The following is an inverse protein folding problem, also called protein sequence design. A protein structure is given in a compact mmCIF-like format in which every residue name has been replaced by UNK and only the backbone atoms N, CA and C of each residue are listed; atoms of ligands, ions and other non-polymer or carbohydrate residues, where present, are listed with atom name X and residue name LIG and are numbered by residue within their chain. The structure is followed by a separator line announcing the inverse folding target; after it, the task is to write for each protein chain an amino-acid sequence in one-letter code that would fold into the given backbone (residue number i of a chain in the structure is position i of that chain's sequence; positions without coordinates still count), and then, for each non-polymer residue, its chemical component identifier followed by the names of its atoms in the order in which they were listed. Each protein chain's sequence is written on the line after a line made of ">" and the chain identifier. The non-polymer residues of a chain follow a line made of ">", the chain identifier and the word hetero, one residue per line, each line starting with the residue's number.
data_IF_309200968775
#
_entry.id   IF_309200968775
#
_cell.length_a   1.000
_cell.length_b   1.000
_cell.length_c   1.000
_cell.angle_alpha   90.00
_cell.angle_beta   90.00
_cell.angle_gamma   90.00
#
_symmetry.space_group_name_H-M   'P 1'
#
loop_
_entity.id
_entity.type
_entity.pdbx_description
1 polymer ?
#
# COMPACT_ATOMS: atom_id res chain seq x y z
N UNK A 1 55.55 26.86 -14.95
CA UNK A 1 54.66 26.39 -13.61
C UNK A 1 53.43 26.30 -13.79
N UNK A 2 53.05 25.14 -14.60
CA UNK A 2 52.07 24.39 -14.67
C UNK A 2 50.97 24.79 -13.55
N UNK A 3 49.49 25.45 -14.14
CA UNK A 3 48.48 25.24 -13.62
C UNK A 3 47.49 23.97 -13.82
N UNK A 4 47.25 23.23 -12.62
CA UNK A 4 46.18 22.40 -12.75
C UNK A 4 45.21 22.40 -13.41
N UNK A 5 44.55 21.84 -13.86
CA UNK A 5 42.89 21.37 -14.12
C UNK A 5 42.52 20.55 -13.29
N UNK A 6 41.41 21.07 -12.41
CA UNK A 6 40.91 19.88 -12.51
C UNK A 6 38.80 20.61 -12.09
N UNK A 7 38.57 20.67 -13.19
CA UNK A 7 36.82 21.03 -13.29
C UNK A 7 36.19 19.73 -12.68
N UNK A 8 35.65 19.29 -11.41
CA UNK A 8 34.65 18.37 -11.30
C UNK A 8 33.31 18.38 -10.94
N UNK A 9 32.69 18.35 -12.35
CA UNK A 9 31.57 18.18 -12.59
C UNK A 9 30.97 16.81 -11.89
N UNK A 10 30.44 16.83 -10.57
CA UNK A 10 29.67 15.73 -9.79
C UNK A 10 28.08 16.49 -10.73
N UNK A 11 28.07 15.01 -11.54
CA UNK A 11 26.31 14.87 -12.15
C UNK A 11 25.70 14.00 -10.85
N UNK A 12 25.55 14.63 -9.76
CA UNK A 12 24.18 13.76 -9.00
C UNK A 12 23.46 13.67 -9.76
N UNK A 13 22.63 12.80 -10.11
CA UNK A 13 21.93 11.73 -10.57
C UNK A 13 20.94 11.45 -9.48
N UNK A 14 20.05 13.12 -9.71
CA UNK A 14 18.86 12.83 -8.24
C UNK A 14 17.96 12.07 -9.17
N UNK A 15 17.97 10.85 -9.13
CA UNK A 15 16.86 9.97 -9.26
C UNK A 15 15.29 10.43 -8.48
N UNK A 16 14.86 11.41 -8.83
CA UNK A 16 13.44 11.65 -8.70
C UNK A 16 12.70 10.55 -7.98
N UNK A 17 11.81 10.46 -6.62
CA UNK A 17 11.00 9.45 -6.02
C UNK A 17 10.18 8.80 -7.23
N UNK A 18 9.58 9.58 -7.87
CA UNK A 18 8.59 9.53 -8.96
C UNK A 18 9.27 8.48 -9.90
N UNK A 19 10.68 8.20 -10.21
CA UNK A 19 11.12 7.14 -11.27
C UNK A 19 11.07 5.93 -10.25
N UNK A 20 10.90 5.79 -9.20
CA UNK A 20 11.33 4.25 -8.59
C UNK A 20 10.03 4.04 -8.67
N UNK A 21 9.02 4.56 -8.42
CA UNK A 21 7.62 4.38 -8.03
C UNK A 21 7.09 3.61 -9.16
N UNK A 22 7.11 4.58 -10.04
CA UNK A 22 6.97 4.10 -11.51
C UNK A 22 7.45 2.57 -12.01
N UNK A 23 9.04 2.19 -11.71
CA UNK A 23 9.66 1.37 -11.95
C UNK A 23 9.21 -0.01 -11.14
N UNK A 24 8.55 0.19 -9.83
CA UNK A 24 8.05 -0.98 -9.06
C UNK A 24 6.30 -1.00 -9.81
N UNK A 25 5.79 -0.14 -10.04
CA UNK A 25 4.19 -0.52 -10.80
C UNK A 25 4.71 -1.46 -11.61
N UNK A 26 5.66 -1.04 -12.93
CA UNK A 26 5.72 -1.80 -13.73
C UNK A 26 5.98 -3.23 -13.44
N UNK A 27 7.30 -3.65 -12.54
CA UNK A 27 7.49 -4.87 -11.87
C UNK A 27 5.99 -5.42 -11.52
N UNK A 28 5.21 -5.07 -10.77
CA UNK A 28 4.10 -5.40 -10.32
C UNK A 28 2.96 -5.44 -11.35
N UNK A 29 2.58 -4.70 -12.57
CA UNK A 29 1.95 -4.99 -13.88
C UNK A 29 2.34 -6.07 -13.98
N UNK A 30 3.56 -6.66 -14.32
CA UNK A 30 4.68 -7.38 -15.55
C UNK A 30 4.66 -9.05 -14.75
N UNK A 31 3.92 -8.87 -13.45
CA UNK A 31 4.03 -10.28 -12.87
C UNK A 31 2.76 -10.71 -11.92
N UNK A 32 2.44 -10.06 -11.09
CA UNK A 32 1.42 -9.98 -10.07
C UNK A 32 0.17 -10.13 -10.68
N UNK A 33 0.12 -8.61 -11.37
CA UNK A 33 -1.14 -8.39 -11.78
C UNK A 33 -1.52 -8.97 -13.34
N UNK A 34 -0.99 -10.22 -13.37
CA UNK A 34 -1.76 -10.70 -14.39
C UNK A 34 -2.57 -12.04 -14.23
N UNK A 35 -3.56 -12.45 -15.30
CA UNK A 35 -3.90 -11.71 -16.00
C UNK A 35 -4.98 -10.87 -15.69
N UNK A 36 -4.85 -9.66 -17.23
CA UNK A 36 -5.85 -8.52 -16.71
C UNK A 36 -6.71 -8.02 -17.48
N UNK A 37 -7.93 -7.24 -17.74
CA UNK A 37 -8.57 -7.18 -18.86
C UNK A 37 -8.16 -6.00 -18.86
N UNK A 38 -7.42 -5.14 -18.37
CA UNK A 38 -6.87 -4.01 -18.81
C UNK A 38 -5.74 -4.08 -20.11
N UNK A 39 -5.18 -3.02 -20.55
CA UNK A 39 -4.07 -3.10 -21.10
C UNK A 39 -3.25 -3.07 -20.28
N UNK A 40 -1.25 -3.26 -20.83
CA UNK A 40 -0.82 -3.01 -20.00
C UNK A 40 -0.50 -1.29 -19.63
N UNK A 41 -0.63 -0.62 -20.84
CA UNK A 41 -0.63 0.86 -21.26
C UNK A 41 -1.38 1.37 -19.98
N UNK A 42 -2.94 0.96 -19.70
CA UNK A 42 -4.23 1.16 -19.14
C UNK A 42 -3.69 0.95 -18.13
N UNK A 43 -3.12 -0.33 -16.97
CA UNK A 43 -2.88 -0.30 -16.41
C UNK A 43 -1.75 0.54 -15.45
N UNK A 44 -0.87 1.02 -16.23
CA UNK A 44 0.04 1.97 -16.17
C UNK A 44 -0.43 3.18 -15.33
N UNK A 45 -1.38 3.42 -16.55
CA UNK A 45 -2.19 4.85 -16.11
C UNK A 45 -2.53 4.90 -14.85
N UNK A 46 -3.47 3.63 -14.37
CA UNK A 46 -3.87 3.61 -13.15
C UNK A 46 -2.81 3.63 -12.09
N UNK A 47 -1.84 2.93 -12.14
CA UNK A 47 -0.81 2.84 -11.16
C UNK A 47 -0.07 4.52 -11.36
N UNK A 48 0.29 5.17 -12.26
CA UNK A 48 0.00 6.79 -12.24
C UNK A 48 -0.39 7.19 -11.29
N UNK A 49 -1.69 7.09 -11.73
CA UNK A 49 -3.05 8.39 -10.80
C UNK A 49 -2.71 7.66 -9.46
N UNK A 50 -2.50 6.48 -8.86
CA UNK A 50 -2.12 5.46 -7.19
C UNK A 50 -0.96 6.55 -6.80
N UNK A 51 0.16 6.62 -7.14
CA UNK A 51 1.49 6.96 -7.30
C UNK A 51 0.73 8.61 -6.99
N UNK A 52 0.37 9.28 -7.77
CA UNK A 52 0.33 10.97 -7.47
C UNK A 52 -0.71 11.46 -6.65
N UNK A 53 -2.09 10.17 -6.48
CA UNK A 53 -2.65 10.45 -5.37
C UNK A 53 -2.18 10.31 -3.78
N UNK A 54 -1.21 9.02 -3.60
CA UNK A 54 -0.57 8.91 -2.46
C UNK A 54 0.67 10.10 -2.19
N UNK A 55 1.31 10.76 -3.04
CA UNK A 55 2.52 11.59 -2.65
C UNK A 55 1.99 12.43 -1.38
N UNK A 56 0.88 13.05 -1.18
CA UNK A 56 0.85 13.90 0.01
C UNK A 56 0.96 13.02 1.39
N UNK A 57 0.74 11.57 1.45
CA UNK A 57 0.47 10.69 2.36
C UNK A 57 1.87 9.55 2.23
N UNK A 58 3.09 10.05 1.91
CA UNK A 58 4.35 8.92 1.64
C UNK A 58 4.91 9.35 2.80
N UNK A 59 5.12 8.13 3.49
CA UNK A 59 6.16 7.45 4.53
C UNK A 59 4.73 7.93 5.65
N UNK A 60 3.68 7.72 5.76
CA UNK A 60 2.21 7.24 6.59
C UNK A 60 2.63 6.08 6.75
N UNK A 61 2.36 5.60 7.88
CA UNK A 61 2.37 4.47 8.19
C UNK A 61 0.36 3.66 8.98
N UNK A 62 0.12 3.04 8.49
CA UNK A 62 -1.39 2.43 8.41
C UNK A 62 -1.56 0.93 9.17
N UNK A 63 -2.21 1.04 10.07
CA UNK A 63 -2.55 -0.47 10.73
C UNK A 63 -3.78 -1.19 10.10
N UNK A 64 -4.12 -1.80 9.75
CA UNK A 64 -5.47 -2.52 9.58
C UNK A 64 -5.32 -3.40 9.72
N UNK A 65 -6.52 -4.18 10.17
CA UNK A 65 -6.93 -5.77 10.82
C UNK A 65 -7.91 -6.51 9.97
N UNK A 66 -7.98 -8.00 9.44
CA UNK A 66 -8.63 -8.64 9.35
C UNK A 66 -9.65 -10.26 9.68
N UNK A 67 -10.57 -10.92 9.36
CA UNK A 67 -10.58 -12.29 9.44
C UNK A 67 -9.29 -13.15 8.57
N UNK A 68 -8.67 -14.09 9.09
CA UNK A 68 -8.17 -15.08 8.55
C UNK A 68 -8.58 -15.95 7.74
N UNK A 69 -8.68 -15.44 6.56
CA UNK A 69 -9.13 -15.95 4.92
C UNK A 69 -8.03 -16.05 3.97
N UNK A 70 -8.11 -16.97 3.20
CA UNK A 70 -7.52 -16.89 2.12
C UNK A 70 -7.28 -15.71 1.11
N UNK A 71 -8.42 -14.64 1.12
CA UNK A 71 -8.43 -13.40 0.37
C UNK A 71 -7.43 -12.45 1.20
N UNK A 72 -7.91 -12.02 2.84
CA UNK A 72 -6.83 -11.32 3.47
C UNK A 72 -5.10 -11.69 3.59
N UNK A 73 -5.26 -13.25 3.35
CA UNK A 73 -3.74 -13.52 3.64
C UNK A 73 -3.44 -13.22 2.21
N UNK A 74 -3.76 -13.37 1.11
CA UNK A 74 -3.27 -12.71 -0.06
C UNK A 74 -2.91 -11.06 0.01
N UNK A 75 -4.44 -10.16 0.42
CA UNK A 75 -3.76 -8.68 0.62
C UNK A 75 -2.85 -8.34 1.48
N UNK A 76 -2.87 -8.81 2.81
CA UNK A 76 -2.01 -8.91 3.60
C UNK A 76 -0.19 -9.24 3.77
N UNK A 77 -0.18 -9.90 2.56
CA UNK A 77 0.82 -10.39 1.89
C UNK A 77 1.95 -9.98 1.10
N UNK A 78 0.90 -9.68 -0.06
CA UNK A 78 0.97 -9.35 -1.24
C UNK A 78 0.31 -8.02 -1.68
N UNK A 79 -0.59 -7.81 -1.48
CA UNK A 79 -0.68 -6.64 -1.92
C UNK A 79 -0.45 -4.98 -0.87
N UNK A 80 -0.60 -5.45 0.24
CA UNK A 80 0.28 -4.47 1.36
C UNK A 80 1.28 -4.08 0.91
N UNK A 81 2.50 -5.18 0.72
CA UNK A 81 3.85 -4.94 0.20
C UNK A 81 3.71 -4.39 -1.49
N UNK A 82 3.14 -4.80 -2.31
CA UNK A 82 2.73 -3.67 -3.26
C UNK A 82 2.32 -2.26 -3.50
N UNK A 83 1.38 -2.16 -2.35
CA UNK A 83 1.19 -0.70 -2.02
C UNK A 83 2.14 -0.06 -1.94
N UNK A 84 2.87 -0.48 -0.73
CA UNK A 84 3.99 0.22 0.17
C UNK A 84 5.09 0.87 -1.08
N UNK A 85 5.36 -0.47 -2.22
CA UNK A 85 6.31 -0.35 -3.03
C UNK A 85 5.90 0.63 -4.43
N UNK A 86 4.79 0.87 -4.26
CA UNK A 86 4.68 1.39 -4.96
C UNK A 86 4.28 3.12 -4.87
N UNK A 87 3.57 3.43 -3.56
CA UNK A 87 3.22 4.64 -3.03
C UNK A 87 4.34 5.49 -1.82
N UNK A 88 5.09 4.23 -1.28
CA UNK A 88 5.95 4.65 -0.31
C UNK A 88 5.24 4.67 1.10
N UNK A 89 3.89 4.10 1.26
CA UNK A 89 2.51 4.20 2.14
C UNK A 89 2.54 2.52 2.70
N UNK A 90 3.31 2.54 4.36
CA UNK A 90 3.11 1.25 4.85
C UNK A 90 1.80 0.94 5.35
N UNK A 91 1.34 -0.57 4.97
CA UNK A 91 0.34 -1.10 5.75
C UNK A 91 0.70 -2.31 6.25
N UNK A 92 0.24 -2.12 7.53
CA UNK A 92 0.64 -3.21 8.40
C UNK A 92 -0.93 -3.88 8.55
N UNK A 93 -0.79 -4.86 8.05
CA UNK A 93 -2.36 -5.84 7.84
C UNK A 93 -2.52 -7.05 9.00
N UNK A 94 -2.44 -6.97 10.08
CA UNK A 94 -2.76 -8.24 10.80
C UNK A 94 -4.17 -8.90 10.14
N UNK A 95 -4.09 -10.40 10.21
CA UNK A 95 -5.07 -11.20 10.67
C UNK A 95 -5.51 -11.93 11.94
N UNK A 96 -6.89 -11.94 11.93
CA UNK A 96 -6.96 -12.56 13.58
C UNK A 96 -8.37 -13.20 13.27
N UNK A 97 -8.99 -13.83 14.26
CA UNK A 97 -10.20 -14.67 14.31
C UNK A 97 -11.42 -13.65 13.80
N UNK A 98 -12.52 -13.86 13.43
CA UNK A 98 -13.67 -13.01 13.13
C UNK A 98 -14.34 -12.11 14.29
N UNK A 99 -14.41 -13.19 15.43
CA UNK A 99 -15.24 -13.20 16.72
C UNK A 99 -13.74 -11.81 16.88
N UNK A 100 -12.53 -11.84 17.41
CA UNK A 100 -11.45 -10.55 17.47
C UNK A 100 -11.55 -9.23 16.90
N UNK A 101 -11.89 -9.65 15.82
CA UNK A 101 -11.76 -8.58 14.54
C UNK A 101 -13.16 -7.26 15.49
N UNK A 102 -14.51 -8.20 15.96
CA UNK A 102 -15.89 -7.75 15.59
C UNK A 102 -15.44 -7.61 17.35
N UNK A 103 -14.70 -7.66 18.55
CA UNK A 103 -14.49 -7.62 19.86
C UNK A 103 -13.59 -6.23 19.71
N UNK A 104 -12.06 -6.33 18.76
CA UNK A 104 -11.67 -5.25 18.52
C UNK A 104 -12.13 -3.74 18.09
N UNK A 105 -12.87 -4.13 17.17
CA UNK A 105 -14.27 -2.87 16.52
C UNK A 105 -14.81 -2.45 18.11
N UNK A 106 -15.94 -3.16 18.20
CA UNK A 106 -16.39 -2.96 19.67
C UNK A 106 -15.35 -1.71 20.85
N UNK A 107 -14.60 -2.57 20.65
CA UNK A 107 -13.89 -2.01 21.67
C UNK A 107 -13.31 -0.15 21.65
N UNK A 108 -12.48 -0.25 20.61
CA UNK A 108 -12.40 0.99 20.00
C UNK A 108 -13.50 1.97 19.96
N UNK A 109 -14.91 1.62 19.41
CA UNK A 109 -16.01 2.86 19.31
C UNK A 109 -16.53 2.82 20.77
N UNK A 110 -16.36 1.96 21.77
CA UNK A 110 -16.55 2.20 23.50
C UNK A 110 -16.14 2.97 23.76
N UNK A 111 -14.32 2.74 23.92
CA UNK A 111 -13.57 3.37 24.57
C UNK A 111 -12.90 4.88 23.73
N UNK A 112 -13.61 4.66 22.34
CA UNK A 112 -13.05 6.21 21.63
C UNK A 112 -11.38 6.47 21.19
N UNK A 113 -11.02 5.29 21.78
CA UNK A 113 -9.51 5.00 21.58
C UNK A 113 -9.13 4.00 20.02
N UNK A 114 -8.22 5.11 19.30
CA UNK A 114 -7.58 4.51 17.50
C UNK A 114 -7.18 3.10 18.00
N UNK A 115 -7.42 1.58 17.78
CA UNK A 115 -6.59 0.92 18.06
C UNK A 115 -6.28 0.10 16.62
N UNK A 116 -6.99 0.29 15.61
CA UNK A 116 -6.56 0.39 14.21
C UNK A 116 -7.17 1.71 13.49
N UNK A 117 -6.54 1.81 12.15
CA UNK A 117 -6.90 2.60 11.55
C UNK A 117 -8.07 2.48 10.69
N UNK A 118 -8.14 1.25 10.09
CA UNK A 118 -9.32 0.76 8.99
C UNK A 118 -9.52 -0.70 9.57
N UNK A 119 -10.52 -1.44 9.55
CA UNK A 119 -10.81 -2.84 9.39
C UNK A 119 -11.48 -3.20 8.47
N UNK A 120 -11.46 -4.86 7.99
CA UNK A 120 -11.70 -5.14 7.20
C UNK A 120 -13.12 -6.51 7.47
N UNK A 121 -14.21 -6.45 7.21
CA UNK A 121 -14.93 -7.20 8.26
C UNK A 121 -16.58 -7.18 6.96
N UNK A 122 -17.04 -8.50 7.25
CA UNK A 122 -18.40 -8.80 6.15
C UNK A 122 -19.18 -8.16 6.41
N UNK A 123 -20.07 -7.87 5.42
CA UNK A 123 -21.01 -6.50 4.92
C UNK A 123 -22.63 -6.85 6.23
N UNK A 124 -22.72 -8.55 6.44
CA UNK A 124 -23.40 -9.05 7.52
C UNK A 124 -23.45 -8.05 8.76
N UNK A 125 -21.92 -7.62 9.69
CA UNK A 125 -21.77 -6.96 10.42
C UNK A 125 -22.20 -5.56 10.73
N UNK A 126 -22.31 -5.01 8.72
CA UNK A 126 -23.30 -3.63 9.15
C UNK A 126 -24.26 -3.97 9.17
N UNK A 127 -24.48 -3.74 11.04
CA UNK A 127 -26.44 -3.58 11.63
C UNK A 127 -26.50 -4.98 12.21
N UNK A 128 -25.70 -5.52 12.41
CA UNK A 128 -25.64 -6.60 13.70
C UNK A 128 -25.99 -7.82 13.46
N UNK A 129 -25.28 -8.60 12.70
CA UNK A 129 -25.61 -9.73 12.11
C UNK A 129 -26.74 -10.24 11.53
N UNK A 130 -27.59 -9.55 10.42
CA UNK A 130 -28.88 -10.10 10.42
C UNK A 130 -28.87 -11.41 9.27
N UNK A 131 -28.64 -12.53 9.45
CA UNK A 131 -28.82 -13.59 9.06
C UNK A 131 -30.40 -14.03 8.73
#
# INVERSE_FOLDING_TARGET
>A
MKKLLLATAALSVLASPAFADIEAAKKWIDGEFQPSSLSKEDQLKEMEWFIKAAEPFKGMEIKVVSETITTHDYESKVLAKAFEEITGIKVTHDLIGEGDVVEKLQTQMQSGENIYDAYVNDSDLIGTHWR
#
